data_IF_381493961282
#
_entry.id   IF_381493961282
#
_cell.length_a   1.000
_cell.length_b   1.000
_cell.length_c   1.000
_cell.angle_alpha   90.00
_cell.angle_beta   90.00
_cell.angle_gamma   90.00
#
_symmetry.space_group_name_H-M   'P 1'
#
loop_
_entity.id
_entity.type
_entity.pdbx_description
1 polymer ?
#
# COMPACT_ATOMS: atom_id res chain seq x y z
N UNK A 1 -13.04 22.08 8.94
CA UNK A 1 -12.20 21.05 10.61
C UNK A 1 -10.68 21.31 9.64
N UNK A 2 -10.11 21.35 10.87
CA UNK A 2 -8.03 21.41 10.33
C UNK A 2 -7.85 19.74 10.67
N UNK A 3 -7.29 19.50 9.98
CA UNK A 3 -6.52 18.23 10.54
C UNK A 3 -5.03 18.31 10.67
N UNK A 4 -4.09 17.48 11.59
CA UNK A 4 -2.80 17.30 11.66
C UNK A 4 -2.78 15.89 11.41
N UNK A 5 -1.91 15.89 9.90
CA UNK A 5 -2.07 15.24 8.36
C UNK A 5 -0.29 14.32 9.11
N UNK A 6 0.16 12.99 9.89
CA UNK A 6 1.47 12.32 10.35
C UNK A 6 1.89 11.32 9.45
N UNK A 7 2.71 11.56 8.66
CA UNK A 7 3.29 10.72 7.83
C UNK A 7 4.88 10.32 8.38
N UNK A 8 4.98 8.82 8.54
CA UNK A 8 6.93 8.33 8.65
C UNK A 8 7.94 8.96 7.82
N UNK A 9 7.26 8.82 6.12
CA UNK A 9 8.42 10.02 5.97
C UNK A 9 8.21 11.12 5.61
N UNK A 10 9.13 11.40 4.85
CA UNK A 10 9.33 12.97 4.31
C UNK A 10 8.32 13.53 3.93
N UNK A 11 6.98 14.28 4.50
CA UNK A 11 6.12 14.90 3.66
C UNK A 11 6.83 15.71 2.86
N UNK A 12 7.41 16.36 3.23
CA UNK A 12 7.74 17.69 2.29
C UNK A 12 8.58 17.40 1.43
N UNK A 13 9.56 16.42 1.42
CA UNK A 13 10.03 15.91 -0.11
C UNK A 13 9.11 15.05 -0.82
N UNK A 14 8.18 14.09 -0.28
CA UNK A 14 7.03 14.43 -1.08
C UNK A 14 6.10 14.96 -1.93
N UNK A 15 6.10 16.36 -1.49
CA UNK A 15 4.92 16.54 -1.82
C UNK A 15 5.77 17.43 -2.69
N UNK A 16 7.23 17.95 -2.91
CA UNK A 16 7.82 18.81 -3.69
C UNK A 16 8.26 17.36 -4.95
N UNK A 17 8.11 16.49 -4.87
CA UNK A 17 8.24 15.86 -5.98
C UNK A 17 6.94 15.71 -6.88
N UNK A 18 5.86 15.34 -6.34
CA UNK A 18 4.50 15.23 -6.83
C UNK A 18 4.16 16.82 -7.29
N UNK A 19 4.32 17.89 -6.75
CA UNK A 19 5.01 19.36 -7.38
C UNK A 19 5.42 19.04 -8.98
N UNK A 20 6.38 18.49 -9.28
CA UNK A 20 7.23 17.97 -10.15
C UNK A 20 6.68 16.21 -11.19
N UNK A 21 5.40 16.20 -10.43
CA UNK A 21 5.00 15.08 -11.80
C UNK A 21 5.70 13.89 -11.43
N UNK A 22 6.72 13.36 -10.35
CA UNK A 22 7.38 12.68 -10.17
C UNK A 22 6.84 11.98 -9.42
N UNK A 23 6.12 12.14 -8.47
CA UNK A 23 5.93 11.28 -7.36
C UNK A 23 3.80 11.38 -7.31
N UNK A 24 3.56 10.04 -6.97
CA UNK A 24 1.98 9.60 -7.39
C UNK A 24 1.31 10.38 -5.81
N UNK A 25 0.52 10.75 -5.72
CA UNK A 25 -0.48 11.59 -4.33
C UNK A 25 -0.99 10.72 -3.45
N UNK A 26 -1.23 9.26 -3.89
CA UNK A 26 -1.54 7.98 -3.14
C UNK A 26 -1.24 7.75 -1.97
N UNK A 27 -0.01 8.02 -1.79
CA UNK A 27 1.53 7.89 -0.89
C UNK A 27 1.00 8.63 0.35
N UNK A 28 -0.10 9.53 0.09
CA UNK A 28 -0.28 10.76 1.40
C UNK A 28 -1.84 10.16 1.52
N UNK A 29 -2.45 9.08 1.18
CA UNK A 29 -3.28 8.62 1.84
C UNK A 29 -4.51 8.94 2.00
N UNK A 30 -4.89 9.78 0.72
CA UNK A 30 -5.99 10.83 0.39
C UNK A 30 -5.51 12.21 0.72
N UNK A 31 -4.45 12.41 1.67
CA UNK A 31 -4.47 13.43 2.40
C UNK A 31 -4.48 14.93 1.68
N UNK A 32 -3.83 14.98 0.54
CA UNK A 32 -3.53 16.22 -0.51
C UNK A 32 -5.38 16.61 -1.38
N UNK A 33 -6.14 15.74 -1.09
CA UNK A 33 -7.83 16.35 -1.07
C UNK A 33 -8.63 16.24 -0.41
N UNK A 34 -8.14 15.89 0.87
CA UNK A 34 -8.89 16.43 2.33
C UNK A 34 -9.31 17.68 1.88
N UNK A 35 -8.68 18.97 1.00
CA UNK A 35 -9.13 20.02 1.32
C UNK A 35 -10.72 20.27 0.52
N UNK A 36 -10.88 19.31 -0.29
CA UNK A 36 -12.03 19.22 -1.27
C UNK A 36 -13.26 18.88 -0.70
N UNK A 37 -12.98 18.45 0.33
CA UNK A 37 -13.89 17.82 1.60
C UNK A 37 -14.02 18.98 2.24
N UNK A 38 -13.81 20.25 2.77
CA UNK A 38 -13.89 21.53 3.83
C UNK A 38 -13.03 20.83 5.01
N UNK A 39 -11.84 20.27 4.33
CA UNK A 39 -10.78 19.98 5.63
C UNK A 39 -9.71 20.29 5.18
N UNK A 40 -9.23 21.37 6.26
CA UNK A 40 -7.42 22.22 5.93
C UNK A 40 -6.92 20.95 6.68
N UNK A 41 -5.57 20.90 5.98
CA UNK A 41 -4.13 20.05 6.14
C UNK A 41 -3.22 20.86 6.64
N UNK A 42 -3.07 20.44 7.98
CA UNK A 42 -1.50 20.79 8.88
C UNK A 42 -0.49 19.36 8.78
N UNK A 43 0.66 19.60 7.64
CA UNK A 43 1.00 18.60 6.98
C UNK A 43 2.36 18.60 8.27
N UNK A 44 2.62 17.41 8.80
CA UNK A 44 4.13 16.91 9.90
C UNK A 44 5.34 17.65 9.44
N UNK A 45 5.96 18.20 9.72
CA UNK A 45 7.42 18.29 9.15
C UNK A 45 8.47 17.45 9.99
N UNK A 46 9.03 16.45 9.30
CA UNK A 46 9.31 15.30 9.38
C UNK A 46 11.02 15.60 9.91
N UNK A 47 11.49 15.37 10.98
CA UNK A 47 12.67 15.46 11.13
C UNK A 47 13.83 14.41 10.71
N UNK A 48 14.79 14.94 9.95
CA UNK A 48 15.72 13.91 9.31
C UNK A 48 16.82 13.45 10.52
N UNK A 49 16.39 12.15 11.05
CA UNK A 49 17.42 11.84 12.14
C UNK A 49 17.01 10.03 12.06
N UNK A 50 18.74 9.55 12.34
CA UNK A 50 18.77 8.20 12.28
C UNK A 50 17.85 7.40 13.70
N UNK A 51 17.92 8.39 15.13
CA UNK A 51 17.55 7.60 16.24
C UNK A 51 15.58 7.70 16.54
N UNK A 52 15.21 6.93 15.85
CA UNK A 52 13.58 6.89 16.51
C UNK A 52 13.04 7.82 17.51
N UNK A 53 13.64 7.43 18.67
CA UNK A 53 13.25 8.18 19.85
C UNK A 53 13.33 9.86 19.77
N UNK A 54 14.73 10.16 19.18
CA UNK A 54 14.45 11.95 18.61
C UNK A 54 13.54 11.89 17.77
N UNK A 55 12.96 11.16 16.70
CA UNK A 55 11.89 11.61 15.94
C UNK A 55 10.77 11.33 16.82
N UNK A 56 10.21 10.49 17.27
CA UNK A 56 9.29 10.17 17.97
C UNK A 56 9.25 11.93 18.90
N UNK A 57 9.86 11.97 19.63
CA UNK A 57 9.98 13.54 20.59
C UNK A 57 9.72 14.58 19.82
N UNK A 58 10.38 14.72 18.46
CA UNK A 58 9.87 15.91 17.59
C UNK A 58 8.79 15.91 17.07
N UNK A 59 7.95 14.68 16.87
CA UNK A 59 6.52 14.67 16.22
C UNK A 59 5.26 14.74 17.53
N UNK A 60 6.00 14.65 18.93
CA UNK A 60 5.04 14.87 19.95
C UNK A 60 5.02 16.52 20.24
N UNK A 61 6.40 16.76 20.36
CA UNK A 61 6.56 18.32 20.53
C UNK A 61 5.70 19.10 19.24
N UNK A 62 6.15 19.16 18.36
CA UNK A 62 5.17 19.33 16.99
C UNK A 62 3.66 19.44 17.31
N UNK A 63 2.86 18.27 17.55
CA UNK A 63 1.48 18.39 17.69
C UNK A 63 1.03 18.83 18.69
N UNK A 64 2.14 18.79 20.24
CA UNK A 64 1.29 19.18 21.41
C UNK A 64 1.45 20.77 21.45
N UNK A 65 2.64 21.01 21.48
CA UNK A 65 3.40 22.50 21.16
C UNK A 65 3.44 23.62 20.39
N UNK A 66 3.93 23.03 18.88
CA UNK A 66 4.01 23.79 17.72
C UNK A 66 2.62 24.06 17.20
N UNK A 67 1.95 23.32 17.25
CA UNK A 67 0.73 22.98 15.70
C UNK A 67 -0.41 22.71 16.92
N UNK A 68 -1.11 23.86 17.24
CA UNK A 68 -1.94 23.25 18.34
C UNK A 68 -3.35 23.13 18.18
N UNK A 69 -3.43 24.36 17.00
CA UNK A 69 -4.70 24.87 16.22
C UNK A 69 -5.31 23.57 15.11
N UNK A 70 -5.67 22.24 15.54
CA UNK A 70 -6.13 21.58 14.93
C UNK A 70 -6.90 20.32 15.21
N UNK A 71 -8.02 20.09 14.79
CA UNK A 71 -9.48 19.29 15.51
C UNK A 71 -8.93 17.43 15.83
N UNK A 72 -8.11 17.13 14.79
CA UNK A 72 -7.48 15.69 14.90
C UNK A 72 -6.54 15.54 14.08
N UNK A 73 -5.57 14.40 14.67
CA UNK A 73 -4.71 14.11 13.83
C UNK A 73 -4.78 12.40 13.28
N UNK A 74 -4.80 12.93 11.82
CA UNK A 74 -4.89 11.93 10.40
C UNK A 74 -3.42 11.31 10.48
N UNK A 75 -3.19 9.86 10.81
CA UNK A 75 -2.02 9.03 11.00
C UNK A 75 -1.52 8.07 9.35
N UNK A 76 -1.07 7.87 9.00
CA UNK A 76 -0.74 6.50 8.09
C UNK A 76 -0.32 5.67 8.85
N UNK A 77 -0.02 5.80 9.71
CA UNK A 77 0.70 4.88 10.53
C UNK A 77 1.32 4.96 11.79
N UNK A 78 0.59 4.66 13.01
CA UNK A 78 1.15 4.84 14.40
C UNK A 78 2.20 5.01 14.87
N UNK A 79 3.30 4.61 14.43
CA UNK A 79 4.70 4.25 14.59
C UNK A 79 5.19 5.84 15.03
N UNK A 80 5.44 6.32 16.36
CA UNK A 80 6.22 7.77 16.44
C UNK A 80 5.21 8.08 17.23
N UNK A 81 3.38 7.70 17.07
CA UNK A 81 2.52 8.92 18.14
C UNK A 81 2.70 7.55 19.26
N UNK A 82 2.73 6.56 19.45
CA UNK A 82 2.36 5.82 20.66
C UNK A 82 1.97 6.40 21.68
N UNK A 83 3.27 8.09 22.45
CA UNK A 83 3.19 8.34 23.54
C UNK A 83 1.95 9.62 23.60
N UNK A 84 1.34 10.00 22.64
CA UNK A 84 0.47 10.40 22.29
C UNK A 84 -1.23 9.51 22.26
N UNK A 85 -1.17 8.53 21.42
CA UNK A 85 -2.18 7.60 21.68
C UNK A 85 -1.93 6.95 23.34
N UNK A 86 -1.17 6.99 24.10
CA UNK A 86 -1.13 6.58 25.44
C UNK A 86 -1.98 7.47 26.33
N UNK A 87 -1.33 9.14 25.71
CA UNK A 87 -1.86 9.72 26.77
C UNK A 87 -3.60 10.10 26.53
N UNK A 88 -4.00 9.56 25.13
CA UNK A 88 -5.39 9.73 24.58
C UNK A 88 -5.73 8.63 25.37
N UNK A 89 -5.18 7.40 25.84
CA UNK A 89 -6.27 6.38 26.02
C UNK A 89 -6.21 6.65 27.78
N UNK A 90 -5.57 7.33 28.36
CA UNK A 90 -5.44 8.25 29.62
C UNK A 90 -5.98 9.21 29.86
N UNK A 91 -7.20 10.21 29.06
CA UNK A 91 -7.55 11.20 28.55
C UNK A 91 -6.80 11.93 28.60
N UNK A 92 -5.34 12.51 29.04
CA UNK A 92 -4.91 13.84 29.02
C UNK A 92 -4.84 14.33 27.72
N UNK A 93 -4.50 13.76 26.73
CA UNK A 93 -4.55 14.05 25.60
C UNK A 93 -5.99 14.01 24.65
N UNK A 94 -6.51 15.12 24.46
CA UNK A 94 -8.47 15.37 24.27
C UNK A 94 -8.47 15.33 22.46
N UNK A 95 -7.20 15.26 21.67
CA UNK A 95 -7.34 15.31 20.15
C UNK A 95 -7.86 13.99 19.92
N UNK A 96 -8.60 13.62 19.00
CA UNK A 96 -8.82 12.67 18.09
C UNK A 96 -7.87 12.26 17.45
N UNK A 97 -7.56 10.59 17.25
CA UNK A 97 -6.72 10.28 16.64
C UNK A 97 -7.43 8.84 15.79
N UNK A 98 -6.88 8.94 14.58
CA UNK A 98 -7.30 8.29 13.32
C UNK A 98 -6.43 7.92 12.38
N UNK A 99 -6.25 6.87 12.04
CA UNK A 99 -5.00 6.18 12.05
C UNK A 99 -5.00 5.05 10.63
N UNK A 100 -4.42 4.60 9.72
CA UNK A 100 -3.88 3.36 8.81
C UNK A 100 -3.40 2.11 9.63
N UNK A 101 -3.86 0.91 9.65
CA UNK A 101 -3.04 -0.14 10.46
C UNK A 101 -3.42 -0.72 9.15
N UNK A 102 -1.99 -0.75 9.12
CA UNK A 102 -0.95 -2.10 8.02
C UNK A 102 -1.24 -3.40 8.21
N UNK A 103 -1.41 -3.80 9.32
CA UNK A 103 -1.11 -5.34 9.84
C UNK A 103 -2.83 -5.61 10.66
N UNK A 104 -2.96 -6.86 10.73
CA UNK A 104 -4.04 -7.25 11.47
C UNK A 104 -3.06 -6.85 13.19
N UNK A 105 -4.17 -6.80 14.10
CA UNK A 105 -3.97 -6.48 15.27
C UNK A 105 -3.81 -8.13 15.74
N UNK A 106 -2.71 -8.25 16.77
CA UNK A 106 -2.24 -9.18 16.98
C UNK A 106 -2.49 -9.59 18.37
N UNK A 107 -2.52 -10.89 19.21
CA UNK A 107 -2.35 -11.39 20.33
C UNK A 107 -1.24 -11.76 20.76
N UNK A 108 -0.36 -11.06 22.09
CA UNK A 108 0.79 -11.24 21.86
C UNK A 108 1.09 -12.19 22.85
N UNK A 109 2.27 -13.18 23.32
CA UNK A 109 2.50 -14.22 24.36
C UNK A 109 2.35 -13.76 25.48
N UNK A 110 2.83 -12.29 26.12
CA UNK A 110 2.20 -12.29 27.56
C UNK A 110 1.01 -11.52 27.97
N UNK A 111 0.72 -11.89 28.55
CA UNK A 111 -0.81 -11.29 29.01
C UNK A 111 -0.54 -9.83 29.28
N UNK A 112 0.63 -9.32 29.97
CA UNK A 112 0.77 -7.98 30.40
C UNK A 112 0.53 -7.12 29.04
N UNK A 113 1.45 -7.58 27.97
CA UNK A 113 1.39 -6.55 26.89
C UNK A 113 -0.07 -7.02 26.01
N UNK A 114 -0.88 -7.81 26.27
CA UNK A 114 -1.85 -7.61 25.68
C UNK A 114 -2.98 -6.65 26.70
N UNK A 115 -2.85 -6.47 27.61
CA UNK A 115 -3.61 -5.46 28.71
C UNK A 115 -3.24 -4.07 28.64
N UNK A 116 -1.68 -3.97 28.28
CA UNK A 116 -0.95 -2.73 27.38
C UNK A 116 -1.56 -2.31 26.06
N UNK A 117 -1.62 -3.65 25.18
CA UNK A 117 -2.38 -3.38 23.76
C UNK A 117 -3.91 -3.25 23.48
N UNK A 118 -4.31 -3.15 24.35
CA UNK A 118 -5.76 -2.74 24.47
C UNK A 118 -5.66 -1.62 25.62
N UNK A 119 -5.03 -1.04 26.13
CA UNK A 119 -4.78 0.53 26.38
C UNK A 119 -4.52 1.12 25.29
N UNK A 120 -3.85 0.58 24.55
CA UNK A 120 -3.28 1.66 23.44
C UNK A 120 -4.15 1.77 22.07
N UNK A 121 -4.96 0.65 21.77
CA UNK A 121 -6.37 0.92 21.35
C UNK A 121 -7.15 1.23 21.39
N UNK A 122 -7.11 1.62 23.23
CA UNK A 122 -8.46 2.62 23.51
C UNK A 122 -7.96 3.86 22.72
N UNK A 123 -6.89 4.35 23.06
CA UNK A 123 -6.49 5.56 23.10
C UNK A 123 -6.40 6.00 21.38
N UNK A 124 -7.03 5.13 20.56
CA UNK A 124 -7.11 5.59 18.90
C UNK A 124 -8.49 5.44 18.72
N UNK A 125 -9.04 6.64 18.75
CA UNK A 125 -10.68 6.64 17.98
C UNK A 125 -10.84 6.42 16.73
N UNK A 126 -10.55 6.22 15.88
CA UNK A 126 -10.40 5.24 14.15
C UNK A 126 -9.60 5.05 13.62
N UNK A 127 -9.58 3.48 13.27
CA UNK A 127 -9.09 2.57 12.47
C UNK A 127 -9.07 2.44 11.12
N UNK A 128 -8.40 2.42 10.07
CA UNK A 128 -8.82 2.46 8.80
C UNK A 128 -7.55 1.14 8.39
N UNK A 129 -8.35 -0.09 7.97
CA UNK A 129 -7.81 -1.32 7.09
C UNK A 129 -7.88 -1.56 6.19
N UNK A 130 -7.00 -1.96 5.09
CA UNK A 130 -6.97 -1.96 3.94
C UNK A 130 -7.95 -2.95 3.15
N UNK A 131 -7.96 -4.24 3.97
CA UNK A 131 -9.13 -5.11 3.65
C UNK A 131 -9.84 -5.75 4.79
N UNK A 132 -11.22 -6.34 4.79
CA UNK A 132 -12.11 -6.70 5.12
C UNK A 132 -11.45 -8.12 6.30
N UNK A 133 -10.59 -8.82 5.61
CA UNK A 133 -9.74 -9.60 6.15
C UNK A 133 -8.91 -8.94 7.58
N UNK A 134 -8.16 -8.34 6.89
CA UNK A 134 -7.50 -7.27 8.26
C UNK A 134 -8.80 -7.17 9.83
N UNK A 135 -9.87 -6.76 9.18
CA UNK A 135 -10.63 -6.16 10.05
C UNK A 135 -11.34 -7.67 10.66
N UNK A 136 -11.52 -8.52 9.96
CA UNK A 136 -12.50 -9.49 10.70
C UNK A 136 -11.31 -10.35 11.66
N UNK A 137 -9.50 -10.87 10.92
CA UNK A 137 -8.48 -10.82 11.90
C UNK A 137 -8.32 -9.98 13.22
N UNK A 138 -8.43 -8.24 12.84
CA UNK A 138 -8.65 -8.06 14.19
C UNK A 138 -9.05 -7.97 15.42
N UNK A 139 -10.57 -8.59 14.89
CA UNK A 139 -12.27 -8.20 15.60
C UNK A 139 -11.58 -9.87 16.67
N UNK A 140 -10.71 -10.78 16.06
CA UNK A 140 -10.53 -11.75 17.05
C UNK A 140 -9.73 -11.80 17.90
N UNK A 141 -8.94 -10.76 18.09
CA UNK A 141 -8.46 -10.21 18.84
C UNK A 141 -8.47 -9.78 20.39
N UNK A 142 -10.27 -9.75 20.41
CA UNK A 142 -11.00 -8.47 21.20
C UNK A 142 -9.98 -7.16 22.28
N UNK A 143 -9.02 -6.92 21.63
CA UNK A 143 -8.10 -5.81 21.73
C UNK A 143 -8.49 -4.56 21.51
N UNK A 144 -9.13 -4.43 20.59
CA UNK A 144 -10.18 -2.78 19.98
C UNK A 144 -11.41 -2.80 19.92
N UNK A 145 -11.97 -2.21 20.36
CA UNK A 145 -13.51 -1.98 19.97
C UNK A 145 -13.68 -1.74 18.11
N UNK A 146 -14.35 -2.87 17.89
CA UNK A 146 -14.41 -3.41 16.32
C UNK A 146 -15.22 -2.00 16.05
N UNK A 147 -15.99 -1.07 16.82
CA UNK A 147 -16.67 0.08 15.87
C UNK A 147 -16.00 1.32 15.52
N UNK A 148 -14.83 0.95 15.94
CA UNK A 148 -13.83 2.40 15.70
C UNK A 148 -12.95 1.77 14.24
N UNK A 149 -13.45 0.62 13.62
CA UNK A 149 -12.77 -0.14 12.65
C UNK A 149 -13.65 0.71 11.59
N UNK A 150 -12.68 0.56 9.91
CA UNK A 150 -13.21 0.94 9.03
C UNK A 150 -12.30 0.50 7.61
N UNK A 151 -13.59 -0.23 6.95
CA UNK A 151 -12.74 -0.37 5.17
C UNK A 151 -12.34 0.32 4.60
N UNK A 152 -10.82 1.28 4.24
CA UNK A 152 -10.64 1.98 3.21
C UNK A 152 -10.14 1.29 1.92
N UNK A 153 -10.27 1.84 0.68
CA UNK A 153 -10.26 2.00 -0.25
C UNK A 153 -9.05 2.41 -0.81
N UNK A 154 -7.97 2.21 -0.16
CA UNK A 154 -6.61 2.72 -0.42
C UNK A 154 -6.31 2.32 -1.76
N UNK A 155 -6.19 3.57 -2.86
CA UNK A 155 -6.03 3.68 -4.24
C UNK A 155 -5.00 4.05 -5.17
N UNK A 156 -5.09 3.90 -6.54
CA UNK A 156 -3.74 4.62 -6.96
C UNK A 156 -4.12 6.45 -7.18
N UNK A 157 -3.11 7.34 -7.96
CA UNK A 157 -3.38 8.49 -8.20
C UNK A 157 -3.59 8.25 -9.71
N UNK A 158 -4.77 8.64 -10.34
CA UNK A 158 -5.21 7.96 -11.69
C UNK A 158 -4.69 9.64 -12.41
N UNK A 159 -4.53 10.84 -12.27
CA UNK A 159 -4.26 11.88 -12.67
C UNK A 159 -2.39 11.32 -13.07
N UNK A 160 -2.18 10.71 -12.09
CA UNK A 160 -0.55 10.39 -12.64
C UNK A 160 -0.14 9.39 -13.91
N UNK A 161 -1.33 8.27 -13.52
CA UNK A 161 -0.66 7.11 -14.33
C UNK A 161 -1.75 7.21 -15.42
N UNK A 162 -2.97 8.50 -16.09
CA UNK A 162 -3.38 8.86 -16.91
C UNK A 162 -2.08 9.63 -17.74
N UNK A 163 -1.47 10.32 -17.15
CA UNK A 163 -0.63 10.60 -18.36
C UNK A 163 0.85 9.51 -18.26
N UNK A 164 1.00 8.59 -17.90
CA UNK A 164 1.83 7.31 -18.41
C UNK A 164 1.75 7.12 -19.16
N UNK A 165 -0.01 6.29 -19.22
CA UNK A 165 -0.96 5.64 -20.34
C UNK A 165 -0.64 6.45 -21.22
N UNK A 166 -1.18 8.11 -21.49
CA UNK A 166 -1.04 8.69 -22.78
C UNK A 166 0.29 8.91 -23.53
N UNK A 167 1.37 8.01 -23.26
CA UNK A 167 2.53 7.88 -24.03
C UNK A 167 2.52 6.32 -24.18
N UNK A 168 1.56 6.23 -25.38
CA UNK A 168 1.72 4.84 -26.35
C UNK A 168 3.14 4.58 -26.54
N UNK A 169 2.53 3.40 -26.30
CA UNK A 169 3.74 2.39 -26.45
C UNK A 169 3.37 0.52 -26.67
N UNK A 170 4.56 -0.01 -27.51
CA UNK A 170 3.79 -1.40 -27.86
C UNK A 170 4.43 -1.92 -26.41
N UNK A 171 3.46 -3.04 -25.47
CA UNK A 171 3.60 -3.17 -24.89
C UNK A 171 4.34 -5.07 -25.05
N UNK A 172 5.13 -5.74 -24.24
CA UNK A 172 5.64 -6.30 -24.80
C UNK A 172 6.30 -7.42 -23.05
N UNK A 173 6.30 -8.46 -22.93
CA UNK A 173 6.58 -9.10 -22.04
C UNK A 173 5.99 -8.76 -20.74
N UNK A 174 6.81 -9.42 -19.47
CA UNK A 174 5.64 -9.20 -18.58
C UNK A 174 7.09 -8.46 -17.43
N UNK A 175 6.75 -7.57 -16.52
CA UNK A 175 7.37 -6.93 -15.27
C UNK A 175 7.27 -7.02 -14.04
N UNK A 176 8.02 -7.28 -13.28
CA UNK A 176 8.30 -7.02 -11.88
C UNK A 176 8.49 -6.02 -11.31
N UNK A 177 7.45 -5.46 -10.14
CA UNK A 177 8.28 -4.07 -8.97
C UNK A 177 7.95 -4.54 -7.48
N UNK A 178 8.60 -3.71 -7.22
CA UNK A 178 8.44 -3.55 -5.68
C UNK A 178 9.73 -4.00 -4.83
N UNK A 179 9.47 -3.85 -3.63
CA UNK A 179 10.80 -4.29 -2.80
C UNK A 179 10.87 -5.28 -1.69
N UNK A 180 9.44 -5.22 -0.89
CA UNK A 180 8.94 -5.94 0.06
C UNK A 180 8.32 -7.37 -0.23
N UNK A 181 9.41 -8.26 0.47
CA UNK A 181 8.87 -9.86 0.62
C UNK A 181 8.65 -9.90 -0.69
N UNK A 182 9.24 -9.94 -1.85
CA UNK A 182 9.19 -10.72 -3.26
C UNK A 182 9.92 -12.01 -3.26
N UNK A 183 9.12 -13.27 -3.71
CA UNK A 183 9.62 -14.24 -4.13
C UNK A 183 10.27 -14.47 -5.37
N UNK A 184 11.71 -13.61 -4.97
CA UNK A 184 12.21 -14.07 -6.91
C UNK A 184 12.89 -15.39 -6.70
N UNK A 185 12.93 -16.13 -6.07
CA UNK A 185 13.22 -17.67 -6.47
C UNK A 185 12.02 -18.11 -7.05
N UNK A 186 10.95 -18.46 -6.46
CA UNK A 186 9.76 -18.88 -7.51
C UNK A 186 9.45 -18.03 -8.60
N UNK A 187 9.73 -16.94 -8.62
CA UNK A 187 9.22 -16.33 -9.60
C UNK A 187 10.35 -16.53 -11.11
N UNK A 188 11.61 -16.93 -10.62
CA UNK A 188 13.04 -16.36 -11.62
C UNK A 188 12.79 -18.07 -12.29
N UNK A 189 12.46 -19.33 -11.08
CA UNK A 189 12.30 -20.75 -11.83
C UNK A 189 11.56 -20.75 -12.81
N UNK A 190 10.03 -20.28 -12.76
CA UNK A 190 8.82 -20.14 -13.37
C UNK A 190 9.44 -19.67 -15.42
N UNK A 191 9.66 -18.42 -14.62
CA UNK A 191 10.28 -17.30 -16.48
C UNK A 191 11.63 -18.23 -16.63
N UNK A 192 12.50 -18.88 -15.95
CA UNK A 192 13.84 -19.68 -16.75
C UNK A 192 13.05 -20.91 -17.04
N UNK A 193 11.81 -21.37 -16.99
CA UNK A 193 11.36 -22.84 -17.64
C UNK A 193 10.50 -22.14 -18.76
N UNK A 194 9.72 -21.15 -18.59
CA UNK A 194 8.86 -20.75 -20.25
C UNK A 194 9.35 -20.15 -20.85
N UNK A 195 10.70 -19.58 -20.97
CA UNK A 195 11.22 -18.62 -21.81
C UNK A 195 10.80 -16.98 -22.09
N UNK A 196 9.80 -17.00 -21.18
CA UNK A 196 8.96 -15.56 -21.76
C UNK A 196 9.81 -14.61 -21.11
N UNK A 197 9.57 -13.38 -21.75
CA UNK A 197 10.68 -12.03 -21.06
C UNK A 197 9.84 -11.23 -20.36
N UNK A 198 11.34 -11.41 -18.66
CA UNK A 198 10.75 -10.56 -17.97
C UNK A 198 12.01 -9.34 -17.33
N UNK A 199 11.30 -8.58 -17.08
CA UNK A 199 11.94 -7.26 -16.81
C UNK A 199 11.54 -7.64 -15.41
N UNK A 200 12.49 -7.14 -14.23
CA UNK A 200 12.44 -6.96 -12.77
C UNK A 200 13.21 -5.67 -12.34
N UNK A 201 12.88 -5.06 -11.61
CA UNK A 201 12.78 -3.87 -10.77
C UNK A 201 12.90 -3.71 -9.39
N UNK A 202 13.70 -3.93 -8.78
CA UNK A 202 14.32 -3.87 -7.45
C UNK A 202 15.09 -3.02 -6.23
N UNK A 203 14.62 -2.52 -5.53
CA UNK A 203 15.82 -2.06 -4.68
C UNK A 203 16.98 -3.58 -4.40
N UNK A 204 18.20 -2.74 -4.08
CA UNK A 204 19.68 -3.76 -4.17
C UNK A 204 19.30 -4.14 -2.48
N UNK A 205 18.55 -3.54 -1.60
CA UNK A 205 18.61 -4.12 -0.47
C UNK A 205 16.94 -4.10 0.68
N UNK A 206 16.14 -4.46 1.01
CA UNK A 206 15.05 -4.14 1.68
C UNK A 206 15.09 -4.65 3.43
N UNK A 207 15.61 -4.07 3.84
CA UNK A 207 15.94 -3.92 5.28
C UNK A 207 17.20 -5.11 5.57
N UNK A 208 17.20 -5.90 6.29
CA UNK A 208 18.50 -7.04 6.18
C UNK A 208 18.33 -8.02 4.98
N UNK A 209 17.56 -7.93 3.97
CA UNK A 209 17.89 -9.10 2.72
C UNK A 209 17.96 -7.72 1.68
N UNK A 210 18.87 -8.87 0.98
CA UNK A 210 20.05 -8.36 -0.04
C UNK A 210 19.31 -9.05 -1.28
N UNK A 211 18.51 -8.73 -2.53
CA UNK A 211 18.63 -9.11 -3.85
C UNK A 211 19.59 -9.16 -4.45
N UNK A 212 20.19 -8.44 -4.63
CA UNK A 212 21.89 -8.62 -5.37
C UNK A 212 22.38 -9.99 -4.88
N UNK A 213 22.53 -9.94 -3.79
CA UNK A 213 23.13 -11.51 -3.39
C UNK A 213 22.39 -13.16 -3.82
N UNK A 214 21.54 -12.73 -3.61
CA UNK A 214 19.63 -13.89 -3.92
C UNK A 214 20.57 -13.92 -5.57
N UNK A 215 20.00 -12.97 -6.67
CA UNK A 215 20.46 -13.42 -8.33
C UNK A 215 21.48 -13.60 -8.08
N UNK A 216 22.67 -13.39 -7.22
CA UNK A 216 24.35 -14.22 -7.33
C UNK A 216 24.44 -15.38 -7.47
N UNK A 217 23.75 -16.04 -6.37
CA UNK A 217 22.70 -17.46 -6.24
C UNK A 217 22.38 -18.32 -6.99
N UNK A 218 21.32 -17.99 -7.78
CA UNK A 218 20.34 -18.31 -8.51
C UNK A 218 20.82 -18.13 -10.21
N UNK A 219 20.02 -19.29 -10.71
CA UNK A 219 20.11 -19.45 -12.41
C UNK A 219 19.03 -18.52 -12.56
N UNK A 220 19.80 -17.41 -13.16
CA UNK A 220 18.95 -16.68 -14.16
C UNK A 220 19.16 -16.59 -15.87
N UNK A 221 18.39 -17.44 -16.50
CA UNK A 221 18.47 -17.03 -17.92
C UNK A 221 18.22 -16.07 -18.55
N UNK A 222 18.60 -15.70 -19.93
CA UNK A 222 18.62 -14.06 -20.63
C UNK A 222 17.71 -13.82 -20.82
N UNK A 223 16.05 -14.48 -21.11
CA UNK A 223 15.12 -13.49 -21.26
C UNK A 223 14.71 -13.06 -19.78
N UNK A 224 15.67 -13.22 -18.59
CA UNK A 224 15.29 -12.50 -17.63
C UNK A 224 16.06 -11.51 -17.70
N UNK A 225 15.81 -9.82 -17.59
CA UNK A 225 16.91 -8.88 -17.39
C UNK A 225 16.44 -8.21 -15.83
N UNK A 226 17.31 -8.24 -14.99
CA UNK A 226 17.64 -7.54 -13.62
C UNK A 226 17.85 -6.30 -13.63
N UNK A 227 16.89 -5.06 -13.04
CA UNK A 227 17.85 -3.75 -12.72
C UNK A 227 17.47 -3.72 -11.59
N UNK A 228 18.19 -2.95 -10.93
CA UNK A 228 18.54 -2.25 -9.41
C UNK A 228 18.50 -0.54 -9.33
N UNK A 229 17.48 -0.08 -9.81
CA UNK A 229 17.65 1.68 -9.83
C UNK A 229 17.65 2.30 -8.83
N UNK A 230 18.21 2.28 -7.71
CA UNK A 230 18.40 2.92 -6.76
C UNK A 230 17.98 4.44 -6.41
N UNK A 231 17.95 5.29 -7.72
CA UNK A 231 17.15 6.44 -8.23
C UNK A 231 15.83 6.48 -9.19
N UNK A 232 15.79 5.62 -9.63
CA UNK A 232 14.50 5.26 -10.56
C UNK A 232 12.93 6.36 -9.15
N UNK A 233 12.27 7.23 -10.02
CA UNK A 233 11.39 8.16 -9.71
C UNK A 233 9.91 7.06 -9.97
N UNK A 234 9.02 7.30 -8.84
CA UNK A 234 7.54 6.92 -9.44
C UNK A 234 7.42 6.60 -10.72
N UNK A 235 7.06 7.84 -11.24
CA UNK A 235 6.50 8.01 -12.54
C UNK A 235 7.32 7.79 -13.30
N UNK A 236 8.46 7.63 -13.62
CA UNK A 236 9.69 6.83 -14.25
C UNK A 236 9.65 5.72 -14.46
N UNK A 237 9.49 4.60 -13.23
CA UNK A 237 9.44 3.53 -13.20
C UNK A 237 8.00 2.90 -13.49
N UNK A 238 6.71 3.61 -13.44
CA UNK A 238 5.68 3.20 -13.96
C UNK A 238 5.59 3.57 -15.73
N UNK A 239 6.82 4.50 -16.24
CA UNK A 239 6.58 4.28 -17.39
C UNK A 239 7.16 3.11 -18.44
N UNK A 240 8.45 2.71 -17.37
CA UNK A 240 9.25 1.37 -17.74
C UNK A 240 7.95 0.10 -17.26
N UNK A 241 6.74 0.09 -16.64
CA UNK A 241 6.25 -1.16 -16.38
C UNK A 241 5.37 -1.00 -17.46
N UNK A 242 4.80 0.60 -17.85
CA UNK A 242 3.51 0.38 -19.07
C UNK A 242 4.17 0.13 -20.22
N UNK A 243 5.76 -0.42 -20.65
CA UNK A 243 5.84 -0.56 -22.08
C UNK A 243 5.68 -2.82 -21.64
N UNK A 244 5.40 -3.27 -20.66
CA UNK A 244 5.30 -5.20 -20.72
C UNK A 244 3.59 -5.12 -20.61
N UNK A 245 3.40 -6.08 -21.09
CA UNK A 245 2.27 -6.80 -21.41
C UNK A 245 1.44 -7.24 -19.58
N UNK A 246 2.01 -7.38 -19.13
CA UNK A 246 1.50 -8.19 -17.82
C UNK A 246 2.16 -7.51 -16.73
N UNK A 247 1.77 -6.91 -15.25
CA UNK A 247 2.35 -7.03 -14.55
C UNK A 247 2.58 -8.09 -13.32
N UNK A 248 3.80 -8.87 -12.86
CA UNK A 248 3.80 -10.12 -12.02
C UNK A 248 4.36 -9.48 -10.76
N UNK A 249 3.10 -9.80 -9.77
CA UNK A 249 3.56 -9.46 -8.06
C UNK A 249 3.60 -11.20 -7.16
N UNK A 250 5.11 -11.91 -7.70
CA UNK A 250 5.25 -12.84 -6.58
C UNK A 250 5.95 -12.94 -5.46
N UNK A 251 4.93 -12.45 -4.37
CA UNK A 251 5.27 -12.51 -2.75
C UNK A 251 5.42 -13.54 -2.11
N UNK A 252 6.37 -13.27 -0.47
CA UNK A 252 5.94 -14.51 0.25
C UNK A 252 5.26 -14.42 0.84
N UNK A 253 4.61 -15.25 1.45
CA UNK A 253 3.50 -15.42 2.62
C UNK A 253 3.47 -14.64 3.97
N UNK A 254 2.71 -13.74 3.93
CA UNK A 254 2.25 -12.57 4.61
C UNK A 254 0.85 -12.38 5.41
N UNK A 255 1.09 -11.80 6.71
CA UNK A 255 -0.03 -11.33 7.23
C UNK A 255 -0.58 -10.44 6.98
N UNK A 256 -0.12 -9.55 6.07
CA UNK A 256 -0.80 -8.23 5.55
C UNK A 256 -0.23 -7.52 4.16
N UNK A 257 -0.98 -6.49 3.90
CA UNK A 257 -1.13 -6.46 2.21
C UNK A 257 -0.22 -6.00 1.23
N UNK A 258 1.13 -7.08 1.84
CA UNK A 258 2.10 -7.12 0.66
C UNK A 258 2.22 -7.36 -0.86
N UNK A 259 2.53 -6.19 -2.01
CA UNK A 259 2.07 -5.81 -2.89
C UNK A 259 1.10 -5.30 -3.53
N UNK A 260 -0.16 -4.81 -2.54
CA UNK A 260 -0.82 -4.01 -2.53
C UNK A 260 -0.73 -2.78 -3.44
N UNK A 261 0.51 -2.14 -2.91
CA UNK A 261 0.91 -0.94 -4.31
C UNK A 261 1.01 -1.34 -5.57
N UNK A 262 1.73 -2.35 -6.00
CA UNK A 262 1.84 -2.70 -7.28
C UNK A 262 0.70 -3.42 -7.80
N UNK A 263 -0.50 -3.77 -7.09
CA UNK A 263 -1.77 -3.76 -7.41
C UNK A 263 -2.69 -2.62 -8.04
N UNK A 264 -2.66 -2.16 -7.16
CA UNK A 264 -3.57 -0.28 -7.39
C UNK A 264 -2.62 0.26 -8.67
N UNK A 265 -1.31 0.54 -9.03
CA UNK A 265 -1.06 0.86 -9.78
C UNK A 265 -1.42 -0.01 -11.42
N UNK A 266 -1.07 -1.03 -11.16
CA UNK A 266 -1.52 -2.38 -12.46
C UNK A 266 -2.80 -1.98 -12.34
N UNK A 267 -3.59 -2.00 -11.72
CA UNK A 267 -4.99 -1.32 -11.68
C UNK A 267 -5.49 -0.14 -12.79
N UNK A 268 -4.51 1.25 -12.45
CA UNK A 268 -4.74 2.35 -12.40
C UNK A 268 -4.02 2.49 -14.28
N UNK A 269 -3.15 1.76 -14.27
CA UNK A 269 -2.50 1.64 -15.92
C UNK A 269 -3.45 0.65 -16.88
N UNK A 270 -4.36 0.06 -16.45
CA UNK A 270 -5.16 -0.88 -16.90
C UNK A 270 -4.61 -2.30 -17.37
N UNK A 271 -3.62 -2.69 -16.82
CA UNK A 271 -2.85 -3.61 -17.27
C UNK A 271 -2.76 -5.08 -16.43
N UNK A 272 -3.30 -6.01 -17.40
CA UNK A 272 -3.25 -7.39 -16.38
C UNK A 272 -2.79 -7.96 -15.86
N UNK A 273 -2.67 -9.07 -14.36
CA UNK A 273 -1.59 -9.05 -13.42
C UNK A 273 -1.46 -10.73 -13.16
N UNK A 274 -0.64 -10.91 -12.91
CA UNK A 274 0.06 -12.02 -12.49
C UNK A 274 0.28 -12.02 -11.03
N UNK A 275 -0.60 -12.33 -9.71
CA UNK A 275 0.10 -12.43 -8.79
C UNK A 275 -0.60 -13.16 -7.96
N UNK A 276 0.62 -13.70 -6.35
CA UNK A 276 0.75 -14.32 -5.56
C UNK A 276 -0.86 -13.92 -4.61
N UNK A 277 -1.42 -15.19 -4.51
CA UNK A 277 -2.85 -15.53 -3.55
C UNK A 277 -2.68 -14.75 -2.36
N UNK A 278 -2.68 -13.80 -2.36
CA UNK A 278 -2.64 -12.78 -0.78
C UNK A 278 -4.10 -12.33 -0.42
N UNK A 279 -4.81 -13.10 0.86
CA UNK A 279 -6.04 -13.44 1.24
C UNK A 279 -6.27 -11.61 2.18
N UNK A 280 -4.74 -10.94 2.17
CA UNK A 280 -4.69 -9.52 2.96
C UNK A 280 -5.07 -8.75 1.97
N UNK A 281 -4.74 -8.53 0.28
CA UNK A 281 -5.10 -7.87 -0.81
C UNK A 281 -6.53 -7.71 -0.71
N UNK A 282 -7.05 -6.53 -0.55
CA UNK A 282 -8.57 -5.90 -0.48
C UNK A 282 -9.44 -6.35 -2.46
N UNK A 283 -8.53 -6.74 -3.06
CA UNK A 283 -8.79 -7.09 -4.57
C UNK A 283 -8.74 -8.50 -4.73
N UNK A 284 -10.39 -9.14 -5.23
CA UNK A 284 -10.04 -10.67 -5.31
C UNK A 284 -9.68 -10.55 -6.94
N UNK A 285 -8.75 -10.69 -7.24
CA UNK A 285 -8.41 -11.03 -8.67
C UNK A 285 -9.08 -11.75 -9.43
N UNK A 286 -9.44 -13.08 -9.03
CA UNK A 286 -10.04 -14.26 -10.07
C UNK A 286 -11.16 -13.56 -9.64
N UNK A 287 -12.00 -12.97 -8.70
CA UNK A 287 -13.17 -12.93 -9.03
C UNK A 287 -13.50 -12.07 -9.80
N UNK A 288 -12.82 -10.34 -9.61
CA UNK A 288 -12.48 -9.03 -10.28
C UNK A 288 -12.56 -9.52 -11.64
N UNK A 289 -11.82 -11.03 -12.41
CA UNK A 289 -11.11 -11.61 -13.98
C UNK A 289 -10.37 -10.02 -14.24
N UNK A 290 -9.80 -9.71 -13.14
CA UNK A 290 -8.58 -8.37 -13.48
C UNK A 290 -7.37 -9.15 -13.77
N UNK A 291 -7.02 -10.32 -13.19
CA UNK A 291 -5.59 -10.99 -13.47
C UNK A 291 -5.47 -12.73 -13.40
N UNK A 292 -4.89 -13.04 -12.86
CA UNK A 292 -4.28 -14.56 -12.43
C UNK A 292 -4.18 -14.51 -10.47
N UNK A 293 -4.76 -15.08 -10.00
CA UNK A 293 -3.86 -15.52 -8.99
C UNK A 293 -3.34 -16.74 -8.74
N UNK A 294 -1.95 -17.00 -8.38
CA UNK A 294 -1.22 -18.27 -7.70
C UNK A 294 -0.82 -18.61 -6.62
N UNK A 295 -1.16 -19.71 -5.93
CA UNK A 295 -0.48 -20.20 -4.63
C UNK A 295 0.79 -19.74 -4.68
N UNK A 296 1.52 -19.04 -2.62
CA UNK A 296 2.72 -19.14 -2.67
C UNK A 296 3.73 -19.91 -3.18
N UNK A 297 4.55 -20.19 -3.66
CA UNK A 297 5.65 -20.91 -3.92
C UNK A 297 5.17 -22.14 -4.90
N UNK A 298 3.97 -21.87 -5.81
CA UNK A 298 3.87 -22.74 -6.74
C UNK A 298 4.32 -22.27 -8.33
N UNK A 299 6.16 -22.80 -7.99
CA UNK A 299 6.18 -22.53 -9.65
C UNK A 299 5.36 -22.84 -10.91
N UNK A 300 4.44 -24.53 -10.98
CA UNK A 300 4.18 -24.82 -12.10
C UNK A 300 2.70 -24.03 -12.35
N UNK A 301 2.14 -23.39 -11.20
CA UNK A 301 1.01 -22.43 -11.60
C UNK A 301 1.32 -20.66 -11.86
N UNK A 302 2.46 -20.64 -11.81
CA UNK A 302 3.35 -19.75 -12.19
C UNK A 302 3.40 -19.98 -13.51
N UNK A 303 4.32 -20.79 -14.19
CA UNK A 303 4.36 -21.45 -15.38
C UNK A 303 3.24 -21.11 -16.41
N UNK A 304 1.90 -22.09 -15.64
CA UNK A 304 0.61 -21.83 -17.05
C UNK A 304 0.11 -20.88 -16.61
N UNK A 305 0.23 -19.63 -15.74
CA UNK A 305 -0.25 -18.31 -15.74
C UNK A 305 0.26 -17.27 -16.60
N UNK A 306 1.67 -17.75 -16.76
CA UNK A 306 2.66 -17.15 -17.87
C UNK A 306 1.98 -17.46 -19.63
N UNK A 307 2.12 -18.83 -19.52
CA UNK A 307 1.61 -19.48 -20.71
C UNK A 307 0.41 -19.13 -20.93
N UNK A 308 -0.62 -19.31 -20.24
CA UNK A 308 -2.02 -18.30 -20.26
C UNK A 308 -1.77 -16.75 -20.98
N UNK A 309 -1.30 -15.63 -20.46
CA UNK A 309 -1.19 -14.46 -20.71
C UNK A 309 -0.48 -14.48 -22.23
N UNK A 310 0.10 -15.29 -22.35
CA UNK A 310 1.38 -15.06 -23.95
C UNK A 310 0.04 -15.90 -24.99
N UNK A 311 -0.57 -16.54 -24.78
CA UNK A 311 -1.47 -17.23 -25.59
C UNK A 311 -2.92 -16.86 -25.66
N UNK A 312 -3.38 -15.94 -24.86
CA UNK A 312 -4.50 -15.28 -25.12
C UNK A 312 -4.26 -13.96 -24.97
N UNK A 313 -3.76 -12.83 -25.47
CA UNK A 313 -3.15 -11.36 -25.30
C UNK A 313 -4.61 -10.42 -25.28
N UNK A 314 -5.96 -11.15 -25.82
CA UNK A 314 -7.26 -10.31 -25.85
C UNK A 314 -8.16 -10.48 -24.56
N UNK A 315 -7.65 -11.74 -24.00
CA UNK A 315 -8.55 -12.10 -22.69
C UNK A 315 -7.67 -11.03 -21.41
N UNK A 316 -6.12 -11.00 -21.92
CA UNK A 316 -4.98 -10.34 -20.64
C UNK A 316 -5.54 -8.73 -21.28
N UNK A 317 -5.94 -8.44 -22.24
CA UNK A 317 -6.02 -7.01 -22.46
C UNK A 317 -7.56 -6.80 -21.84
N UNK A 318 -8.53 -7.54 -21.63
CA UNK A 318 -9.73 -7.61 -21.22
C UNK A 318 -9.66 -7.45 -19.28
N UNK A 319 -9.00 -8.53 -19.34
CA UNK A 319 -8.63 -8.41 -17.59
C UNK A 319 -7.92 -6.58 -17.19
N UNK A 320 -7.19 -6.13 -17.95
CA UNK A 320 -6.80 -4.74 -18.05
C UNK A 320 -7.46 -3.74 -17.74
N UNK A 321 -8.55 -4.04 -19.06
CA UNK A 321 -9.54 -2.98 -18.70
C UNK A 321 -10.65 -3.39 -17.29
N UNK A 322 -10.93 -4.37 -17.25
CA UNK A 322 -11.31 -4.93 -16.32
C UNK A 322 -11.19 -4.39 -14.61
N UNK A 323 -9.42 -4.18 -14.50
CA UNK A 323 -8.63 -3.67 -13.46
C UNK A 323 -8.99 -2.28 -13.49
N UNK A 324 -8.53 -1.45 -14.69
CA UNK A 324 -8.69 0.37 -14.57
C UNK A 324 -10.09 0.43 -14.45
N UNK A 325 -11.47 0.13 -14.67
CA UNK A 325 -12.93 -0.08 -14.06
C UNK A 325 -13.08 0.29 -12.24
N UNK A 326 -11.72 -0.93 -11.82
CA UNK A 326 -12.09 -0.85 -10.57
C UNK A 326 -11.05 0.03 -10.08
N UNK A 327 -9.95 0.73 -10.66
CA UNK A 327 -9.28 1.43 -10.07
C UNK A 327 -10.24 2.89 -10.39
N UNK A 328 -10.99 3.48 -11.28
CA UNK A 328 -11.70 4.24 -11.61
C UNK A 328 -12.99 4.14 -10.82
N UNK A 329 -13.74 3.52 -9.84
CA UNK A 329 -15.14 3.22 -9.21
C UNK A 329 -14.37 2.91 -7.53
N UNK A 330 -13.22 2.24 -6.93
CA UNK A 330 -13.32 1.80 -6.04
C UNK A 330 -11.51 2.35 -5.77
N UNK A 331 -10.38 2.15 -6.40
CA UNK A 331 -9.18 1.80 -5.39
C UNK A 331 -8.72 2.91 -6.38
N UNK A 332 -8.90 4.29 -6.09
CA UNK A 332 -8.14 5.52 -5.96
C UNK A 332 -8.14 6.65 -5.21
N UNK A 333 -7.10 7.47 -5.17
CA UNK A 333 -6.97 8.22 -3.97
C UNK A 333 -8.01 9.04 -4.08
N UNK A 334 -8.90 9.77 -4.81
CA UNK A 334 -10.15 10.49 -4.48
C UNK A 334 -11.17 9.81 -3.69
N UNK A 335 -11.02 8.58 -4.07
CA UNK A 335 -12.27 7.63 -3.09
C UNK A 335 -11.47 7.69 -2.07
N UNK A 336 -10.56 7.23 -1.89
CA UNK A 336 -9.58 7.14 -0.07
C UNK A 336 -9.99 8.41 0.62
N UNK A 337 -9.88 9.36 0.06
CA UNK A 337 -10.20 11.19 0.24
C UNK A 337 -11.37 11.21 1.00
N UNK A 338 -12.64 10.66 -0.21
CA UNK A 338 -13.89 11.09 0.15
C UNK A 338 -14.24 10.10 1.77
N UNK A 339 -14.00 9.07 2.11
CA UNK A 339 -14.29 7.65 2.81
C UNK A 339 -13.36 8.17 3.93
N UNK A 340 -12.10 8.71 4.22
CA UNK A 340 -11.25 9.40 5.06
C UNK A 340 -11.63 10.60 5.42
N UNK A 341 -12.44 11.62 4.73
CA UNK A 341 -13.19 12.76 5.27
C UNK A 341 -14.38 12.49 5.80
N UNK A 342 -14.99 11.60 5.48
CA UNK A 342 -16.51 10.95 5.98
C UNK A 342 -16.14 10.58 7.58
N UNK A 343 -14.59 10.07 8.04
CA UNK A 343 -14.44 9.40 9.16
C UNK A 343 -14.36 10.60 10.39
N UNK A 344 -13.60 11.38 9.01
CA UNK A 344 -12.62 12.50 10.23
C UNK A 344 -13.68 13.68 10.64
N UNK A 345 -14.88 14.12 9.67
CA UNK A 345 -16.61 14.67 10.03
C UNK A 345 -16.99 13.85 10.58
N UNK A 346 -17.41 12.73 11.29
CA UNK A 346 -18.21 12.18 12.52
C UNK A 346 -19.43 11.74 11.49
N UNK A 347 -19.42 11.72 9.83
CA UNK A 347 -20.73 11.23 9.10
C UNK A 347 -20.60 9.60 9.15
N UNK A 348 -21.22 9.44 10.25
CA UNK A 348 -21.90 7.64 10.09
C UNK A 348 -22.43 7.08 9.50
N UNK A 349 -22.42 7.74 7.97
CA UNK A 349 -23.33 7.14 6.92
C UNK A 349 -22.90 5.64 6.33
N UNK A 350 -21.36 5.54 6.42
CA UNK A 350 -21.23 4.18 6.10
C UNK A 350 -21.74 2.66 7.22
N UNK A 351 -23.24 2.12 7.46
CA UNK A 351 -22.89 0.80 8.25
C UNK A 351 -22.12 -0.10 7.57
N UNK A 352 -21.45 -0.78 8.08
CA UNK A 352 -20.26 -1.95 7.59
C UNK A 352 -21.56 -3.12 6.86
N UNK A 353 -21.61 -3.12 5.75
CA UNK A 353 -22.30 -4.30 5.21
C UNK A 353 -22.08 -5.28 6.00
N UNK A 354 -23.41 -5.80 6.41
CA UNK A 354 -23.89 -7.15 7.27
C UNK A 354 -24.14 -7.95 6.17
N UNK A 355 -23.38 -9.13 6.04
CA UNK A 355 -23.28 -10.22 5.49
C UNK A 355 -22.96 -11.23 6.82
#
# INVERSE_FOLDING_TARGET
MRVYCYHTQNVQYIMRKMEKGEFPSHFLYGGTKLKNHGIDVIWHKSLVSTSRLRQMMHSVWQMMFVNRRYDAIYATHYQGLEPLIFLRALGLFRKRIVIWHHQPIVVARSWWRNQLGKLFYRGIDDMFFFSQKLINDSIQTHKADPSKFHLGHWGADLELYDRVIAEKCERKGFVSTGKEKRDMTTLVAAFNETGAPLKIFLNTKNGSFNYKQLFDSIAVKENIHVEFPDKLMPYELSKEVNKAQCVVICCKETSYTVGLTTVVEALAMGMPMICSHNPQIPVDIDKEKCGISVPYGDVEGWKKAIEYIQEHPEEAEEMGHRGRKLAETTYNDAICAAEVAQVLLGCHTCKPVRN
#
